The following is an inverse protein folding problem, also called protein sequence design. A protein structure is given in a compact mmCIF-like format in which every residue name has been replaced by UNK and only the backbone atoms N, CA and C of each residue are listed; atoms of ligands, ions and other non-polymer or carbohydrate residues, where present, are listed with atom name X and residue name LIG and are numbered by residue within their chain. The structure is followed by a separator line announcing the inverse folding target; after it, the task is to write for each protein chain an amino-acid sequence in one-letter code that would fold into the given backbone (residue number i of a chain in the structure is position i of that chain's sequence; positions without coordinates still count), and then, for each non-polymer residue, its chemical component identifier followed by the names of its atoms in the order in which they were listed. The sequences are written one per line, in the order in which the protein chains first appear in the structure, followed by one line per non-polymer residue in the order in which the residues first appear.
data_IF_959358250807
#
_entry.id   IF_959358250807
#
_cell.length_a   1.000
_cell.length_b   1.000
_cell.length_c   1.000
_cell.angle_alpha   90.00
_cell.angle_beta   90.00
_cell.angle_gamma   90.00
#
_symmetry.space_group_name_H-M   'P 1'
#
loop_
_entity.id
_entity.type
_entity.pdbx_description
1 polymer ?
#
# COMPACT_ATOMS: atom_id res chain seq x y z
N UNK A 1 18.92 5.88 -7.81
CA UNK A 1 18.35 4.40 -8.29
C UNK A 1 16.92 4.24 -8.48
N UNK A 2 16.77 3.95 -9.15
CA UNK A 2 15.09 3.94 -9.97
C UNK A 2 14.72 2.29 -9.72
N UNK A 3 14.16 2.04 -8.59
CA UNK A 3 13.73 0.79 -8.44
C UNK A 3 12.66 0.73 -9.09
N UNK A 4 12.97 -0.42 -10.40
CA UNK A 4 11.99 -1.19 -11.50
C UNK A 4 11.59 -2.36 -10.94
N UNK A 5 10.74 -2.85 -9.85
CA UNK A 5 10.66 -4.23 -9.17
C UNK A 5 9.31 -4.23 -8.37
N UNK A 6 9.29 -5.40 -8.31
CA UNK A 6 8.10 -5.80 -7.68
C UNK A 6 8.48 -6.16 -6.09
N UNK A 7 7.78 -5.96 -4.86
CA UNK A 7 8.04 -6.57 -3.73
C UNK A 7 7.00 -7.05 -3.38
N UNK A 8 7.01 -8.29 -2.10
CA UNK A 8 5.87 -8.23 -1.73
C UNK A 8 6.02 -7.73 -0.03
N UNK A 9 4.59 -6.95 -0.28
CA UNK A 9 4.28 -6.06 1.20
C UNK A 9 3.39 -6.26 1.84
N UNK A 10 3.56 -6.07 3.46
CA UNK A 10 2.31 -6.41 4.08
C UNK A 10 1.33 -4.93 3.84
N UNK A 11 0.52 -5.13 3.43
CA UNK A 11 -0.44 -3.76 3.07
C UNK A 11 -1.63 -3.79 4.07
N UNK A 12 -2.29 -3.07 4.55
CA UNK A 12 -3.75 -2.24 5.67
C UNK A 12 -4.46 -1.67 4.19
N UNK A 13 -6.05 -2.42 4.30
CA UNK A 13 -6.73 -1.61 3.59
C UNK A 13 -7.68 -0.29 4.58
N UNK A 14 -6.80 0.67 4.20
CA UNK A 14 -7.37 1.55 4.74
C UNK A 14 -6.83 2.96 3.94
N UNK A 15 -6.82 4.06 4.10
CA UNK A 15 -6.84 5.18 3.70
C UNK A 15 -6.98 6.63 4.88
N UNK A 16 -6.73 7.61 4.49
CA UNK A 16 -6.70 9.16 4.97
C UNK A 16 -8.39 9.12 5.84
N UNK A 17 -9.30 8.62 5.88
CA UNK A 17 -10.51 8.57 6.37
C UNK A 17 -10.81 7.01 6.97
N UNK A 18 -10.08 6.41 7.32
CA UNK A 18 -10.49 5.23 7.78
C UNK A 18 -10.42 3.71 6.54
N UNK A 19 -11.06 2.77 7.22
CA UNK A 19 -11.32 1.56 6.21
C UNK A 19 -12.09 1.88 5.04
N UNK A 20 -10.63 1.35 4.17
CA UNK A 20 -10.57 1.15 2.87
C UNK A 20 -10.11 0.45 1.89
N UNK A 21 -11.00 -0.17 0.70
CA UNK A 21 -10.50 -1.67 0.64
C UNK A 21 -9.05 -1.27 -0.67
N UNK A 22 -8.32 -1.70 -0.99
CA UNK A 22 -7.38 -1.50 -1.80
C UNK A 22 -7.12 -2.56 -3.05
N UNK A 23 -7.56 -1.75 -4.25
CA UNK A 23 -7.82 -2.39 -5.63
C UNK A 23 -6.75 -2.46 -6.60
N UNK A 24 -6.45 -3.32 -7.05
CA UNK A 24 -5.15 -3.72 -8.23
C UNK A 24 -4.96 -2.12 -8.97
N UNK A 25 -3.77 -1.57 -9.21
CA UNK A 25 -3.15 -0.34 -9.63
C UNK A 25 -3.26 1.10 -8.07
N UNK A 26 -4.44 0.71 -6.80
CA UNK A 26 -4.19 1.65 -6.16
C UNK A 26 -2.84 2.18 -6.12
N UNK A 27 -2.55 3.68 -5.42
CA UNK A 27 -1.08 4.11 -5.23
C UNK A 27 -1.13 3.54 -3.67
N UNK A 28 0.40 3.09 -3.23
CA UNK A 28 0.21 2.64 -1.81
C UNK A 28 1.28 3.83 -1.56
N UNK A 29 1.27 4.13 -0.18
CA UNK A 29 2.16 5.26 0.87
C UNK A 29 2.80 4.65 1.89
N UNK A 30 3.82 4.51 2.49
CA UNK A 30 4.39 4.62 3.34
C UNK A 30 4.35 5.73 4.78
N UNK A 31 3.58 5.20 6.23
CA UNK A 31 3.20 5.72 7.01
C UNK A 31 3.98 5.18 8.08
N UNK A 32 4.88 6.27 8.86
CA UNK A 32 5.89 5.36 10.21
C UNK A 32 5.29 4.50 10.47
N UNK A 33 4.04 5.83 11.43
CA UNK A 33 3.19 5.72 12.59
C UNK A 33 2.02 4.74 12.10
N UNK A 34 1.75 3.73 11.09
CA UNK A 34 1.48 2.82 11.01
C UNK A 34 1.23 1.45 11.00
N UNK A 35 0.70 0.67 11.64
CA UNK A 35 0.84 -0.81 11.37
C UNK A 35 0.08 -1.98 11.03
N UNK A 36 0.13 -2.51 9.62
CA UNK A 36 1.21 -2.38 8.89
C UNK A 36 1.38 -0.70 8.48
N UNK A 37 2.57 -0.75 8.07
CA UNK A 37 2.85 1.50 7.73
C UNK A 37 2.50 1.36 6.11
N UNK A 38 2.07 0.48 5.76
CA UNK A 38 1.55 0.37 3.75
C UNK A 38 0.28 0.80 3.84
N UNK A 39 -0.10 1.43 3.30
CA UNK A 39 -1.67 1.58 2.85
C UNK A 39 -1.91 2.72 2.29
N UNK A 40 -2.93 3.03 1.90
CA UNK A 40 -3.67 3.84 0.50
C UNK A 40 -3.91 5.89 1.57
N UNK A 41 -2.94 5.72 2.77
CA UNK A 41 -2.73 7.02 3.13
C UNK A 41 -1.71 7.66 2.64
N UNK A 42 -2.62 8.85 2.08
CA UNK A 42 -1.50 9.58 0.89
C UNK A 42 -0.82 10.53 1.88
N UNK A 43 -0.99 10.78 2.95
CA UNK A 43 -0.11 11.65 3.70
C UNK A 43 1.36 10.96 3.96
N UNK A 44 1.52 10.17 3.57
CA UNK A 44 2.55 8.98 3.53
C UNK A 44 3.51 9.36 2.62
N UNK A 45 5.05 8.26 2.51
CA UNK A 45 5.45 9.00 1.09
C UNK A 45 5.21 7.61 0.19
N UNK A 46 4.96 8.11 -1.23
CA UNK A 46 4.96 6.98 -2.54
C UNK A 46 6.06 5.69 -2.46
N UNK A 47 5.26 4.68 -1.86
CA UNK A 47 5.90 3.55 -2.34
C UNK A 47 5.58 2.96 -4.08
N UNK A 48 4.62 2.65 -4.53
CA UNK A 48 4.70 1.65 -5.56
C UNK A 48 2.87 2.03 -6.05
N UNK A 49 2.35 1.07 -6.79
CA UNK A 49 0.90 0.09 -7.13
C UNK A 49 0.88 -1.02 -6.61
N UNK A 50 -0.27 -0.67 -6.16
CA UNK A 50 -0.79 -2.84 -5.47
C UNK A 50 -0.75 -3.15 -6.62
N UNK A 51 -0.61 -4.77 -6.68
CA UNK A 51 -0.96 -5.76 -7.82
C UNK A 51 -1.99 -6.98 -7.39
N UNK A 52 -2.77 -6.67 -6.21
CA UNK A 52 -3.57 -7.14 -5.74
C UNK A 52 -4.73 -6.51 -4.62
N UNK A 53 -5.78 -7.25 -4.46
CA UNK A 53 -7.02 -6.77 -3.36
C UNK A 53 -6.37 -6.39 -1.92
N UNK A 54 -6.51 -5.90 -1.27
CA UNK A 54 -7.15 -6.29 0.20
C UNK A 54 -8.38 -5.42 0.52
N UNK A 55 -9.29 -6.14 1.65
CA UNK A 55 -10.15 -5.69 2.17
C UNK A 55 -10.04 -4.94 2.74
N UNK A 56 -11.48 -4.43 2.90
CA UNK A 56 -11.57 -3.24 3.96
C UNK A 56 -11.16 -3.39 5.41
N UNK A 57 -10.27 -2.62 5.60
CA UNK A 57 -10.02 -2.95 7.33
C UNK A 57 -9.11 -4.21 7.59
N UNK A 58 -8.29 -5.22 5.95
CA UNK A 58 -8.03 -5.73 6.51
C UNK A 58 -6.36 -5.76 5.79
N UNK A 59 -6.00 -6.66 6.71
CA UNK A 59 -4.30 -7.13 6.28
C UNK A 59 -3.76 -8.19 5.52
N UNK A 60 -3.16 -7.40 4.40
CA UNK A 60 -2.57 -8.55 3.66
C UNK A 60 -1.06 -8.83 2.93
N UNK A 61 -0.37 -9.80 2.88
CA UNK A 61 0.88 -9.46 1.98
C UNK A 61 0.14 -9.25 0.48
N UNK A 62 0.24 -8.57 -0.32
CA UNK A 62 0.80 -8.80 -2.03
C UNK A 62 1.69 -8.32 -2.39
N UNK A 63 1.68 -8.22 -3.67
CA UNK A 63 2.48 -7.59 -4.93
C UNK A 63 2.88 -6.27 -5.12
N UNK A 64 3.57 -5.74 -4.67
CA UNK A 64 3.36 -4.18 -5.04
C UNK A 64 4.89 -3.70 -6.06
N UNK A 65 4.23 -3.04 -7.29
CA UNK A 65 5.16 -2.56 -7.98
C UNK A 65 5.99 -1.10 -7.58
N UNK A 66 7.18 -1.15 -7.37
CA UNK A 66 7.77 -0.21 -6.62
C UNK A 66 8.26 0.84 -7.77
N UNK A 67 7.66 2.01 -7.56
CA UNK A 67 7.74 3.18 -8.12
C UNK A 67 9.31 3.62 -7.91
N UNK A 68 10.49 3.97 -8.29
CA UNK A 68 11.52 5.12 -7.76
C UNK A 68 12.57 5.09 -9.16
#
# INVERSE_FOLDING_TARGET
MKFNGTAELSVKGVNGGGNSAVADGDQLFYVDADTPPISKKNTGRLVGQAMATVGSGATATILVRLNG
#
